data_IF_188215589692
#
_entry.id   IF_188215589692
#
_cell.length_a   1.000
_cell.length_b   1.000
_cell.length_c   1.000
_cell.angle_alpha   90.00
_cell.angle_beta   90.00
_cell.angle_gamma   90.00
#
_symmetry.space_group_name_H-M   'P 1'
#
loop_
_entity.id
_entity.type
_entity.pdbx_description
1 polymer ?
#
# COMPACT_ATOMS: atom_id res chain seq x y z
N UNK A 1 13.61 -24.04 23.70
CA UNK A 1 12.92 -22.97 23.47
C UNK A 1 13.11 -21.98 22.79
N UNK A 2 13.22 -22.37 21.36
CA UNK A 2 13.51 -21.96 20.37
C UNK A 2 12.06 -21.62 19.43
N UNK A 3 11.64 -22.27 19.18
CA UNK A 3 10.01 -22.73 18.22
C UNK A 3 9.10 -21.53 18.73
N UNK A 4 8.94 -21.03 20.02
CA UNK A 4 7.69 -20.52 20.69
C UNK A 4 8.24 -19.04 20.32
N UNK A 5 9.05 -18.44 19.97
CA UNK A 5 9.45 -17.19 20.20
C UNK A 5 9.39 -16.48 17.99
N UNK A 6 9.56 -17.73 17.47
CA UNK A 6 9.53 -17.52 15.61
C UNK A 6 7.86 -17.51 15.85
N UNK A 7 6.87 -17.93 16.40
CA UNK A 7 5.54 -18.24 16.11
C UNK A 7 4.67 -16.77 16.52
N UNK A 8 5.47 -16.23 17.74
CA UNK A 8 4.76 -15.04 18.05
C UNK A 8 5.55 -13.82 17.31
N UNK A 9 6.36 -13.79 16.17
CA UNK A 9 6.28 -12.94 15.36
C UNK A 9 5.78 -13.19 13.96
N UNK A 10 4.68 -14.43 14.27
CA UNK A 10 3.88 -14.56 12.61
C UNK A 10 2.67 -14.05 13.47
N UNK A 11 2.23 -14.07 14.58
CA UNK A 11 1.10 -13.99 15.09
C UNK A 11 1.22 -12.33 15.33
N UNK A 12 2.17 -11.86 15.15
CA UNK A 12 2.01 -9.93 15.07
C UNK A 12 2.34 -9.73 13.83
N UNK A 13 2.60 -10.07 12.77
CA UNK A 13 2.09 -10.00 11.53
C UNK A 13 0.78 -10.28 10.95
N UNK A 14 0.30 -10.44 11.83
CA UNK A 14 -1.75 -10.81 11.33
C UNK A 14 -2.24 -9.84 12.00
N UNK A 15 -1.91 -9.40 13.38
CA UNK A 15 -2.59 -8.53 13.94
C UNK A 15 -2.32 -6.90 14.18
N UNK A 16 -1.81 -6.14 12.78
CA UNK A 16 -1.95 -4.66 12.72
C UNK A 16 -0.29 -3.90 12.77
N UNK A 17 0.48 -4.90 13.09
CA UNK A 17 2.42 -4.48 12.27
C UNK A 17 2.42 -3.82 11.15
N UNK A 18 1.97 -4.34 10.15
CA UNK A 18 2.00 -4.17 8.91
C UNK A 18 1.58 -2.63 8.29
N UNK A 19 0.92 -2.23 8.86
CA UNK A 19 0.31 -0.47 8.72
C UNK A 19 0.97 0.02 9.44
N UNK A 20 1.86 0.52 10.20
CA UNK A 20 2.80 1.10 11.03
C UNK A 20 4.08 1.54 10.65
N UNK A 21 4.36 0.26 9.88
CA UNK A 21 5.61 0.34 9.14
C UNK A 21 5.74 1.05 8.04
N UNK A 22 4.38 1.45 7.26
CA UNK A 22 4.10 2.14 6.27
C UNK A 22 4.02 3.72 6.62
N UNK A 23 4.21 4.65 7.64
CA UNK A 23 3.87 5.56 7.92
C UNK A 23 5.40 6.41 7.79
N UNK A 24 6.44 5.69 7.46
CA UNK A 24 7.95 6.28 7.53
C UNK A 24 8.55 7.14 6.26
N UNK A 25 7.08 7.15 5.00
CA UNK A 25 8.04 7.29 3.96
C UNK A 25 6.45 8.95 3.53
N UNK A 26 6.81 10.12 3.74
CA UNK A 26 5.72 11.65 3.51
C UNK A 26 5.95 11.46 2.06
N UNK A 27 4.49 11.70 1.87
CA UNK A 27 4.16 12.32 0.69
C UNK A 27 3.24 11.56 -0.17
N UNK A 28 2.16 10.85 -0.40
CA UNK A 28 1.51 10.16 -0.99
C UNK A 28 1.87 9.24 -1.74
N UNK A 29 0.68 8.03 -2.76
CA UNK A 29 0.23 7.31 -2.17
C UNK A 29 1.30 5.74 -3.20
N UNK A 30 1.83 5.13 -2.64
CA UNK A 30 2.21 3.52 -2.45
C UNK A 30 3.50 3.01 -1.99
N UNK A 31 3.47 2.21 -1.31
CA UNK A 31 4.75 1.38 -0.38
C UNK A 31 5.59 1.23 -1.46
N UNK A 32 7.27 2.28 -0.96
CA UNK A 32 7.89 1.83 -2.34
C UNK A 32 8.21 0.27 -2.41
N UNK A 33 8.72 0.04 -3.54
CA UNK A 33 8.82 -1.38 -4.07
C UNK A 33 9.68 -1.77 -3.81
N UNK A 34 10.72 -1.17 -3.09
CA UNK A 34 11.92 -1.97 -2.64
C UNK A 34 11.02 -3.02 -0.95
N UNK A 35 10.07 -2.21 -0.58
CA UNK A 35 9.61 -2.58 0.72
C UNK A 35 8.66 -3.75 0.46
N UNK A 36 7.56 -3.42 -0.65
CA UNK A 36 6.73 -4.55 -0.68
C UNK A 36 7.23 -5.81 -1.59
N UNK A 37 8.49 -5.45 -1.90
CA UNK A 37 9.45 -6.66 -3.01
C UNK A 37 9.74 -7.62 -1.68
N UNK A 38 10.31 -7.09 -0.80
CA UNK A 38 10.58 -8.03 0.51
C UNK A 38 9.32 -8.69 1.37
N UNK A 39 8.32 -7.72 1.41
CA UNK A 39 7.11 -8.52 2.08
C UNK A 39 6.59 -9.46 1.23
N UNK A 40 6.34 -9.30 -0.71
CA UNK A 40 5.24 -10.23 -1.16
C UNK A 40 6.61 -11.88 -1.33
N UNK A 41 7.77 -11.69 -1.30
CA UNK A 41 8.93 -12.58 -1.73
C UNK A 41 8.69 -13.47 -0.20
N UNK A 42 8.49 -13.12 0.99
CA UNK A 42 8.39 -13.24 2.20
C UNK A 42 6.85 -14.28 2.30
N UNK A 43 6.30 -13.61 1.86
CA UNK A 43 4.56 -14.38 1.59
C UNK A 43 4.49 -15.16 0.72
N UNK A 44 5.77 -15.46 -0.12
CA UNK A 44 5.32 -16.41 -1.41
C UNK A 44 4.64 -15.78 -2.57
N UNK A 45 4.41 -14.62 -2.54
CA UNK A 45 3.55 -14.05 -3.98
C UNK A 45 4.46 -13.64 -4.40
N UNK A 46 5.19 -14.31 -5.50
CA UNK A 46 6.36 -14.49 -6.64
C UNK A 46 5.90 -13.85 -7.81
N UNK A 47 4.55 -13.97 -8.09
CA UNK A 47 3.99 -13.45 -9.43
C UNK A 47 3.90 -11.45 -9.59
N UNK A 48 3.11 -11.80 -8.06
CA UNK A 48 2.94 -10.18 -7.71
C UNK A 48 4.59 -9.04 -7.54
N UNK A 49 5.43 -10.11 -6.58
CA UNK A 49 6.83 -9.82 -6.39
C UNK A 49 7.35 -9.63 -7.52
N UNK A 50 7.52 -10.10 -8.86
CA UNK A 50 8.22 -10.10 -10.09
C UNK A 50 7.62 -8.59 -10.47
N UNK A 51 6.29 -8.43 -10.81
CA UNK A 51 5.59 -6.93 -11.36
C UNK A 51 6.28 -5.60 -10.24
N UNK A 52 6.29 -6.01 -8.90
CA UNK A 52 7.03 -5.10 -8.14
C UNK A 52 8.52 -4.90 -8.48
N UNK A 53 9.59 -5.90 -8.85
CA UNK A 53 10.93 -5.66 -9.31
C UNK A 53 10.71 -5.32 -10.43
N UNK A 54 9.94 -5.97 -11.83
CA UNK A 54 10.27 -4.65 -12.51
C UNK A 54 10.41 -3.46 -12.65
N UNK A 55 9.12 -2.65 -12.04
CA UNK A 55 8.79 -1.35 -11.81
C UNK A 55 9.85 -0.57 -11.19
N UNK A 56 10.52 -1.56 -10.02
CA UNK A 56 11.47 -0.78 -9.43
C UNK A 56 12.96 -0.96 -10.50
N UNK A 57 13.16 -1.77 -11.16
CA UNK A 57 14.14 -1.72 -12.03
C UNK A 57 14.23 -0.30 -13.26
N UNK A 58 13.04 -0.19 -13.09
CA UNK A 58 12.44 0.92 -14.39
C UNK A 58 12.67 2.51 -13.80
N UNK A 59 12.57 2.61 -12.51
CA UNK A 59 12.45 3.51 -11.77
C UNK A 59 13.89 4.07 -11.91
N UNK A 60 15.04 3.20 -11.94
CA UNK A 60 16.54 3.31 -12.11
C UNK A 60 17.32 3.55 -10.80
N UNK A 61 17.23 2.93 -9.59
CA UNK A 61 17.23 2.66 -8.32
C UNK A 61 19.04 2.62 -8.30
N UNK A 62 19.95 3.01 -7.05
CA UNK A 62 21.33 2.89 -6.97
C UNK A 62 21.88 0.89 -7.38
N UNK A 63 22.81 1.14 -7.72
CA UNK A 63 23.14 0.26 -8.78
C UNK A 63 22.93 -1.21 -7.60
N UNK A 64 23.56 -0.90 -6.58
CA UNK A 64 23.37 -1.76 -5.24
C UNK A 64 22.23 -2.78 -5.22
N UNK A 65 21.19 -2.04 -5.24
CA UNK A 65 19.32 -1.97 -4.77
C UNK A 65 18.90 -2.94 -6.27
N UNK A 66 19.74 -2.28 -7.50
CA UNK A 66 19.21 -3.28 -8.94
C UNK A 66 19.84 -4.26 -8.77
N UNK A 67 20.54 -4.64 -8.16
CA UNK A 67 21.48 -5.80 -8.39
C UNK A 67 20.27 -6.89 -7.62
N UNK A 68 19.46 -6.43 -6.24
CA UNK A 68 18.91 -7.33 -4.96
C UNK A 68 17.88 -7.52 -5.40
N UNK A 69 17.18 -6.55 -6.30
CA UNK A 69 15.71 -6.29 -7.15
C UNK A 69 16.38 -7.82 -8.14
N UNK A 70 17.23 -7.62 -9.02
CA UNK A 70 17.27 -8.25 -10.29
C UNK A 70 17.39 -10.11 -9.53
N UNK A 71 18.02 -10.33 -8.80
CA UNK A 71 18.17 -11.70 -8.06
C UNK A 71 17.05 -12.15 -7.55
N UNK A 72 15.95 -11.32 -6.73
CA UNK A 72 14.88 -11.49 -6.54
C UNK A 72 13.93 -11.80 -7.23
N UNK A 73 13.89 -10.89 -8.67
CA UNK A 73 13.03 -10.97 -9.92
C UNK A 73 13.70 -12.82 -10.87
N UNK A 74 14.80 -12.60 -10.94
CA UNK A 74 15.54 -14.29 -11.38
C UNK A 74 14.55 -15.27 -10.69
N UNK A 75 14.51 -15.57 -8.72
CA UNK A 75 14.07 -16.45 -8.17
C UNK A 75 12.87 -16.51 -8.21
N UNK A 76 11.69 -14.98 -8.48
CA UNK A 76 9.99 -15.28 -8.99
C UNK A 76 10.00 -15.77 -10.08
N UNK A 77 10.99 -15.60 -10.81
CA UNK A 77 10.73 -16.68 -12.56
C UNK A 77 10.65 -17.27 -12.23
N UNK A 78 11.60 -18.48 -11.39
CA UNK A 78 11.70 -19.98 -11.62
C UNK A 78 10.22 -20.12 -11.02
N UNK A 79 9.51 -19.54 -10.27
CA UNK A 79 8.14 -20.28 -9.49
C UNK A 79 6.82 -19.19 -9.11
N UNK A 80 6.42 -18.88 -10.46
CA UNK A 80 5.36 -17.95 -10.89
C UNK A 80 3.91 -18.01 -10.06
N UNK A 81 4.33 -18.57 -9.18
CA UNK A 81 2.98 -18.59 -8.10
C UNK A 81 3.00 -17.74 -6.48
N UNK A 82 1.34 -17.56 -6.94
CA UNK A 82 0.52 -16.82 -5.82
C UNK A 82 -0.12 -18.03 -5.16
N UNK A 83 0.98 -17.74 -3.56
CA UNK A 83 -0.19 -18.64 -2.84
C UNK A 83 -1.23 -17.67 -2.45
N UNK A 84 -1.48 -16.49 -1.48
CA UNK A 84 -2.24 -15.87 -1.27
C UNK A 84 -3.10 -14.49 -2.50
N UNK A 85 -4.53 -15.10 -2.07
CA UNK A 85 -5.19 -14.06 -3.03
C UNK A 85 -5.37 -13.00 -2.17
N UNK A 86 -4.50 -11.78 -3.03
CA UNK A 86 -5.09 -10.38 -2.60
C UNK A 86 -5.63 -9.72 -3.42
N UNK A 87 -6.73 -8.79 -2.66
CA UNK A 87 -7.17 -7.56 -3.60
C UNK A 87 -6.86 -6.65 -3.72
N UNK A 88 -5.70 -6.95 -4.45
CA UNK A 88 -4.96 -5.93 -5.21
C UNK A 88 -5.09 -6.19 -7.12
N UNK A 89 -5.18 -5.03 -7.73
CA UNK A 89 -5.02 -5.52 -8.77
C UNK A 89 -4.66 -4.14 -9.37
N UNK A 90 -3.10 -4.49 -10.52
CA UNK A 90 -2.05 -3.31 -10.46
C UNK A 90 -2.49 -2.71 -12.07
N UNK A 91 -3.57 -3.22 -12.81
CA UNK A 91 -3.52 -2.76 -14.21
C UNK A 91 -4.88 -1.79 -13.75
N UNK A 92 -5.72 -1.74 -12.91
CA UNK A 92 -6.60 -0.93 -12.42
C UNK A 92 -6.70 0.17 -11.18
N UNK A 93 -6.09 1.50 -11.59
CA UNK A 93 -6.11 2.38 -11.35
C UNK A 93 -7.07 2.89 -9.87
N UNK A 94 -7.11 2.74 -8.49
CA UNK A 94 -7.40 2.92 -7.59
C UNK A 94 -6.76 4.17 -6.15
N UNK A 95 -7.89 4.66 -5.64
CA UNK A 95 -7.46 5.23 -4.23
C UNK A 95 -7.72 4.64 -2.99
N UNK A 96 -6.59 5.27 -2.49
CA UNK A 96 -6.64 4.36 -1.40
C UNK A 96 -8.08 4.84 -0.23
N UNK A 97 -8.30 4.39 0.86
CA UNK A 97 -9.52 4.79 2.05
C UNK A 97 -8.63 5.05 2.82
N UNK A 98 -8.40 6.98 3.11
CA UNK A 98 -7.84 7.30 4.20
C UNK A 98 -7.97 6.27 5.72
N UNK A 99 -8.89 5.69 6.06
CA UNK A 99 -9.37 5.02 7.46
C UNK A 99 -9.43 3.71 7.43
N UNK A 100 -9.87 3.43 6.23
CA UNK A 100 -10.16 1.43 6.21
C UNK A 100 -8.80 0.94 5.16
N UNK A 101 -7.73 2.08 4.90
CA UNK A 101 -6.75 1.45 4.06
C UNK A 101 -7.66 0.17 3.23
N UNK A 102 -8.08 0.83 2.46
CA UNK A 102 -9.02 -0.53 1.17
C UNK A 102 -8.57 0.10 -0.09
N UNK A 103 -8.21 -0.59 -0.94
CA UNK A 103 -8.64 0.30 -2.42
C UNK A 103 -9.93 0.72 -3.03
N UNK A 104 -10.10 1.58 -3.13
CA UNK A 104 -11.38 2.28 -4.21
C UNK A 104 -11.43 2.42 -5.35
N UNK A 105 -11.62 1.41 -6.21
CA UNK A 105 -11.34 1.22 -7.80
C UNK A 105 -12.57 2.21 -8.58
N UNK A 106 -11.47 2.74 -9.57
CA UNK A 106 -12.32 3.52 -10.55
C UNK A 106 -13.76 3.46 -10.47
N UNK A 107 -14.72 3.95 -10.62
CA UNK A 107 -16.08 3.78 -10.84
C UNK A 107 -17.30 3.33 -9.36
N UNK A 108 -16.50 2.76 -8.54
CA UNK A 108 -17.37 3.56 -7.08
C UNK A 108 -17.41 4.54 -6.51
N UNK A 109 -18.50 4.74 -5.39
CA UNK A 109 -18.64 5.48 -4.74
C UNK A 109 -17.70 5.99 -4.47
N UNK A 110 -17.31 7.43 -4.57
CA UNK A 110 -15.86 7.72 -3.02
C UNK A 110 -16.21 9.33 -2.88
N UNK A 111 -15.85 9.49 -1.52
CA UNK A 111 -16.12 10.84 -1.30
C UNK A 111 -14.20 11.62 -0.22
N UNK A 112 -14.76 12.39 -0.69
CA UNK A 112 -13.38 12.88 -0.92
C UNK A 112 -13.55 14.54 0.26
N UNK A 113 -11.74 14.39 1.14
CA UNK A 113 -11.61 15.62 1.96
C UNK A 113 -11.66 16.73 0.96
N UNK A 114 -12.69 17.43 1.11
CA UNK A 114 -12.89 19.12 1.05
C UNK A 114 -10.92 20.37 0.69
N UNK A 115 -10.46 19.19 1.95
CA UNK A 115 -8.84 20.23 2.37
C UNK A 115 -7.81 19.41 1.93
N UNK A 116 -7.74 18.07 2.30
CA UNK A 116 -6.49 17.41 1.99
C UNK A 116 -6.67 16.71 0.71
N UNK A 117 -8.14 16.63 -0.41
CA UNK A 117 -8.44 15.93 -0.97
C UNK A 117 -8.13 14.41 -1.08
N UNK A 118 -7.77 13.98 0.06
CA UNK A 118 -7.73 12.38 0.55
C UNK A 118 -9.25 11.87 0.04
N UNK A 119 -8.63 10.28 -0.34
CA UNK A 119 -10.07 9.88 -0.46
C UNK A 119 -10.83 8.74 0.32
N UNK A 120 -12.20 8.52 0.60
CA UNK A 120 -12.57 7.86 1.54
C UNK A 120 -13.91 7.10 1.14
N UNK A 121 -14.23 5.98 1.86
CA UNK A 121 -15.29 5.26 1.26
C UNK A 121 -16.37 6.07 1.81
N UNK A 122 -18.24 5.58 0.93
CA UNK A 122 -19.38 6.44 1.67
C UNK A 122 -19.47 5.95 2.75
N UNK A 123 -19.12 4.87 3.21
CA UNK A 123 -19.80 4.68 4.55
C UNK A 123 -18.57 5.64 5.63
N UNK A 124 -18.00 6.50 5.67
CA UNK A 124 -17.01 7.20 6.14
C UNK A 124 -17.66 9.20 6.09
N UNK A 125 -18.49 9.17 5.17
CA UNK A 125 -19.20 10.59 5.29
C UNK A 125 -19.80 11.61 6.41
N UNK A 126 -19.30 12.41 6.69
CA UNK A 126 -19.40 13.28 7.93
C UNK A 126 -18.92 12.38 9.15
N UNK A 127 -17.74 12.12 8.81
CA UNK A 127 -16.91 12.03 9.60
C UNK A 127 -15.39 13.06 9.80
N UNK A 128 -14.94 13.59 10.80
CA UNK A 128 -12.88 14.24 10.86
C UNK A 128 -12.63 13.06 9.90
N UNK A 129 -11.84 13.98 9.04
CA UNK A 129 -11.22 13.22 8.40
C UNK A 129 -9.92 13.22 9.28
N UNK A 130 -9.21 12.06 9.21
CA UNK A 130 -7.89 11.86 9.75
C UNK A 130 -6.36 12.08 9.24
N UNK A 131 -6.92 12.32 8.13
CA UNK A 131 -5.68 12.98 7.90
C UNK A 131 -4.93 14.35 7.95
N UNK A 132 -6.16 15.28 7.63
CA UNK A 132 -6.44 16.69 8.06
C UNK A 132 -6.47 17.05 9.60
N UNK A 133 -7.45 16.09 10.26
CA UNK A 133 -7.93 16.33 11.49
C UNK A 133 -8.71 17.33 11.71
N UNK A 134 -8.99 18.58 10.72
CA UNK A 134 -10.02 19.42 10.80
C UNK A 134 -11.23 19.91 10.04
N UNK A 135 -11.08 19.12 8.69
CA UNK A 135 -12.41 18.76 7.46
C UNK A 135 -13.44 17.91 7.71
N UNK A 136 -14.27 18.05 7.41
CA UNK A 136 -15.60 16.76 7.67
C UNK A 136 -15.30 16.05 6.27
N UNK A 137 -15.25 15.02 5.67
CA UNK A 137 -15.45 14.27 4.44
C UNK A 137 -16.79 13.82 4.08
N UNK A 138 -16.52 14.70 2.59
CA UNK A 138 -17.62 14.72 1.31
C UNK A 138 -18.79 16.05 1.85
N UNK A 139 -18.25 16.91 2.83
CA UNK A 139 -18.76 18.25 2.71
C UNK A 139 -18.62 19.41 1.63
N UNK A 140 -19.60 19.76 1.37
CA UNK A 140 -19.70 21.07 0.12
C UNK A 140 -19.06 22.39 0.60
N UNK A 141 -17.96 22.87 0.24
CA UNK A 141 -17.45 23.68 0.75
C UNK A 141 -17.14 24.51 -1.13
N UNK A 142 -16.99 25.73 -0.69
CA UNK A 142 -16.56 26.73 -1.66
C UNK A 142 -15.30 26.21 -2.27
N UNK A 143 -14.15 25.84 -1.86
CA UNK A 143 -12.76 25.32 -2.17
C UNK A 143 -11.89 26.16 -1.55
N UNK A 144 -10.83 26.16 -1.60
CA UNK A 144 -9.74 26.53 -0.56
C UNK A 144 -9.72 27.99 -1.77
N UNK A 145 -9.33 28.50 -0.60
CA UNK A 145 -9.02 30.39 -1.08
C UNK A 145 -7.91 30.57 -0.37
N UNK A 146 -6.94 31.04 -1.05
CA UNK A 146 -5.63 31.71 -0.42
C UNK A 146 -5.76 32.87 -0.74
N UNK A 147 -5.33 34.18 0.37
CA UNK A 147 -5.57 35.06 0.03
C UNK A 147 -4.23 36.07 0.54
#
# INVERSE_FOLDING_TARGET
DAEKHTRRTETHLRNGGLLHALQATTGAPDPDPRTALNMFFKLKNFKTAASFARRLLELGPRPEVAQQARKILQACEQTPTDEHQLQYDEHNPFNICGISYKPIYRGKPEEKCPLCGASFMPEHKGKLCPICGVSEIGKEVVGLRIC
#
